data_IF_435337140361
#
_entry.id   IF_435337140361
#
_cell.length_a   1.000
_cell.length_b   1.000
_cell.length_c   1.000
_cell.angle_alpha   90.00
_cell.angle_beta   90.00
_cell.angle_gamma   90.00
#
_symmetry.space_group_name_H-M   'P 1'
#
loop_
_entity.id
_entity.type
_entity.pdbx_description
1 polymer ?
#
# COMPACT_ATOMS: atom_id res chain seq x y z
N UNK A 1 -28.46 -20.06 -8.04
CA UNK A 1 -28.49 -20.57 -6.54
C UNK A 1 -27.02 -19.67 -6.39
N UNK A 2 -27.41 -18.34 -5.44
CA UNK A 2 -26.89 -17.19 -4.79
C UNK A 2 -25.81 -18.35 -3.55
N UNK A 3 -25.03 -18.25 -4.33
CA UNK A 3 -23.42 -18.67 -2.74
C UNK A 3 -23.30 -17.51 -2.05
N UNK A 4 -23.67 -17.98 -0.85
CA UNK A 4 -23.90 -17.43 -0.03
C UNK A 4 -22.64 -17.53 0.77
N UNK A 5 -21.51 -17.32 0.02
CA UNK A 5 -20.19 -16.86 0.80
C UNK A 5 -20.35 -15.68 2.15
N UNK A 6 -19.53 -16.50 2.96
CA UNK A 6 -19.28 -15.42 4.62
C UNK A 6 -18.04 -14.87 4.38
N UNK A 7 -17.91 -13.97 3.83
CA UNK A 7 -16.19 -13.65 3.90
C UNK A 7 -16.25 -11.91 4.22
N UNK A 8 -14.83 -11.78 4.63
CA UNK A 8 -14.94 -10.10 4.63
C UNK A 8 -13.69 -9.84 3.89
N UNK A 9 -13.49 -8.84 2.95
CA UNK A 9 -12.53 -8.36 2.17
C UNK A 9 -11.70 -7.04 2.69
N UNK A 10 -10.35 -6.95 2.93
CA UNK A 10 -10.03 -6.08 3.45
C UNK A 10 -8.82 -5.69 2.26
N UNK A 11 -8.54 -4.81 1.93
CA UNK A 11 -7.72 -4.74 0.69
C UNK A 11 -6.24 -3.41 1.11
N UNK A 12 -5.06 -3.52 0.77
CA UNK A 12 -4.59 -2.36 1.11
C UNK A 12 -4.60 -1.48 -0.53
N UNK A 13 -4.24 0.11 -0.23
CA UNK A 13 -4.21 0.72 -1.52
C UNK A 13 -3.35 1.10 -2.19
N UNK A 14 -1.96 0.93 -1.77
CA UNK A 14 -1.06 1.71 -2.69
C UNK A 14 -0.60 -0.07 -3.34
N UNK A 15 0.06 0.01 -4.60
CA UNK A 15 0.11 -1.47 -5.58
C UNK A 15 -1.35 -2.40 -5.53
N UNK A 16 -2.16 -2.52 -5.16
CA UNK A 16 -3.23 -3.05 -5.06
C UNK A 16 -4.60 -2.42 -5.85
N UNK A 17 -4.64 -1.45 -5.34
CA UNK A 17 -5.91 -0.17 -5.78
C UNK A 17 -5.48 0.99 -6.47
N UNK A 18 -4.36 1.44 -6.44
CA UNK A 18 -3.59 2.29 -7.06
C UNK A 18 -2.24 2.06 -7.68
N UNK A 19 -1.58 2.65 -8.91
CA UNK A 19 -0.38 1.95 -8.93
C UNK A 19 0.40 3.48 -8.37
N UNK A 20 1.29 3.97 -7.32
CA UNK A 20 2.55 4.53 -6.72
C UNK A 20 3.86 4.27 -7.71
N UNK A 21 4.26 3.63 -8.44
CA UNK A 21 5.52 3.09 -8.73
C UNK A 21 6.48 4.66 -9.63
N UNK A 22 5.78 5.22 -10.14
CA UNK A 22 5.73 6.12 -10.56
C UNK A 22 5.70 7.99 -10.10
N UNK A 23 4.95 7.93 -8.75
CA UNK A 23 4.71 9.10 -7.99
C UNK A 23 5.60 9.59 -6.96
N UNK A 24 5.44 8.34 -6.24
CA UNK A 24 6.91 8.13 -5.02
C UNK A 24 8.10 8.23 -4.85
N UNK A 25 8.80 7.74 -6.26
CA UNK A 25 10.13 7.61 -6.98
C UNK A 25 10.84 8.84 -7.24
N UNK A 26 9.86 9.46 -8.09
CA UNK A 26 9.77 11.01 -8.68
C UNK A 26 9.80 11.94 -7.61
N UNK A 27 8.77 11.71 -6.60
CA UNK A 27 8.85 12.60 -5.26
C UNK A 27 9.76 12.28 -4.79
N UNK A 28 11.28 11.16 -4.53
CA UNK A 28 11.99 11.01 -3.98
C UNK A 28 13.38 11.73 -4.76
N UNK A 29 13.29 11.60 -5.94
CA UNK A 29 14.15 12.06 -7.02
C UNK A 29 14.29 13.36 -7.02
N UNK A 30 12.93 14.31 -7.03
CA UNK A 30 12.34 15.92 -6.93
C UNK A 30 13.14 15.96 -5.31
N UNK A 31 12.94 15.72 -4.46
CA UNK A 31 13.08 15.92 -3.11
C UNK A 31 14.78 16.05 -3.14
N UNK A 32 15.11 14.88 -3.17
CA UNK A 32 16.32 15.01 -3.38
C UNK A 32 17.44 16.07 -4.42
N UNK A 33 17.10 16.56 -5.61
CA UNK A 33 17.66 16.91 -6.96
C UNK A 33 17.39 18.86 -6.08
N UNK A 34 16.50 18.81 -5.22
CA UNK A 34 15.94 20.53 -4.25
C UNK A 34 17.10 20.50 -3.30
N UNK A 35 17.10 19.53 -2.74
CA UNK A 35 18.01 19.82 -1.16
C UNK A 35 19.60 19.43 -1.96
N UNK A 36 19.82 19.26 -2.80
CA UNK A 36 21.70 19.07 -3.23
C UNK A 36 22.00 20.29 -4.27
N UNK A 37 20.72 20.96 -4.12
CA UNK A 37 20.76 22.50 -4.79
C UNK A 37 20.93 21.74 -6.71
N UNK A 38 20.94 21.07 -7.07
CA UNK A 38 20.33 20.19 -8.42
C UNK A 38 21.43 19.25 -8.61
N UNK A 39 22.84 19.35 -8.05
CA UNK A 39 23.85 18.68 -7.81
C UNK A 39 23.48 17.11 -8.25
N UNK A 40 22.40 16.26 -7.18
CA UNK A 40 22.38 14.95 -7.59
C UNK A 40 20.63 14.59 -7.95
N UNK A 41 20.41 13.98 -8.75
CA UNK A 41 19.14 13.49 -8.64
C UNK A 41 19.16 12.08 -8.98
N UNK A 42 18.69 10.87 -7.95
CA UNK A 42 18.69 9.75 -7.70
C UNK A 42 17.72 9.29 -9.04
N UNK A 43 18.57 7.96 -9.65
CA UNK A 43 17.75 7.22 -10.57
C UNK A 43 16.65 6.17 -9.74
N UNK A 44 15.53 6.00 -10.82
CA UNK A 44 15.37 4.78 -10.27
C UNK A 44 16.04 3.35 -9.59
N UNK A 45 17.10 2.85 -9.98
CA UNK A 45 18.03 2.04 -9.59
C UNK A 45 18.43 2.88 -8.26
N UNK A 46 19.10 3.70 -8.50
CA UNK A 46 19.95 4.12 -7.05
C UNK A 46 18.55 4.30 -5.74
N UNK A 47 17.14 4.46 -5.60
CA UNK A 47 16.53 4.39 -5.15
C UNK A 47 16.06 2.82 -4.44
N UNK A 48 15.79 1.88 -5.40
CA UNK A 48 15.63 0.32 -5.53
C UNK A 48 17.04 -0.37 -4.67
N UNK A 49 18.02 0.11 -4.53
CA UNK A 49 19.49 -0.26 -4.53
C UNK A 49 19.54 0.54 -2.53
N UNK A 50 18.77 1.47 -2.81
CA UNK A 50 18.64 2.73 -1.10
C UNK A 50 17.02 0.98 -0.33
N UNK A 51 16.66 1.21 -1.09
CA UNK A 51 15.26 0.20 -0.42
C UNK A 51 15.35 -0.72 -0.26
N UNK A 52 16.42 -1.73 -0.74
CA UNK A 52 17.12 -3.12 -0.70
C UNK A 52 17.29 -3.39 0.62
N UNK A 53 18.00 -2.26 1.12
CA UNK A 53 18.96 -1.93 2.60
C UNK A 53 17.88 -2.43 3.73
N UNK A 54 16.12 -2.27 3.58
CA UNK A 54 15.27 -2.99 4.53
C UNK A 54 15.04 -1.82 5.38
N UNK A 55 16.33 -0.66 5.67
CA UNK A 55 15.73 0.05 7.05
C UNK A 55 14.71 1.48 6.80
N UNK A 56 14.46 1.90 5.69
CA UNK A 56 14.04 3.16 5.32
C UNK A 56 12.40 3.11 5.53
N UNK A 57 12.17 3.18 6.48
CA UNK A 57 10.24 2.74 6.90
C UNK A 57 9.44 3.60 6.12
N UNK A 58 10.06 4.73 5.17
CA UNK A 58 8.93 5.87 4.47
C UNK A 58 9.69 6.44 3.41
N UNK A 59 9.21 6.91 2.21
CA UNK A 59 10.30 7.51 1.42
C UNK A 59 11.04 8.47 1.82
N UNK A 60 10.62 9.20 2.48
CA UNK A 60 10.77 10.72 3.27
C UNK A 60 12.23 10.39 3.88
N UNK A 61 11.98 9.64 4.96
CA UNK A 61 13.60 8.82 5.34
C UNK A 61 14.49 8.61 4.54
N UNK A 62 14.11 7.89 3.21
CA UNK A 62 14.73 7.59 2.53
C UNK A 62 15.15 8.82 1.47
N UNK A 63 14.36 9.68 0.99
CA UNK A 63 14.96 10.83 0.51
C UNK A 63 15.86 12.05 1.27
N UNK A 64 16.12 11.97 2.44
CA UNK A 64 16.73 12.46 3.88
C UNK A 64 18.50 11.21 3.70
N UNK A 65 18.62 10.47 3.61
CA UNK A 65 19.22 9.66 3.74
C UNK A 65 20.16 9.87 2.01
N UNK A 66 19.26 9.81 1.06
CA UNK A 66 19.79 10.13 -0.48
C UNK A 66 20.93 11.54 -0.56
N UNK A 67 20.14 12.82 0.54
CA UNK A 67 20.79 13.57 0.64
C UNK A 67 22.29 13.51 1.17
N UNK A 68 21.71 13.23 2.35
CA UNK A 68 22.94 12.57 3.09
C UNK A 68 24.32 12.19 2.96
N UNK A 69 23.85 10.89 1.60
CA UNK A 69 24.89 10.32 1.00
C UNK A 69 25.40 11.05 0.23
N UNK A 70 24.49 12.00 -0.42
CA UNK A 70 25.00 12.89 -1.71
C UNK A 70 26.03 14.04 -0.98
N UNK A 71 26.04 14.23 0.07
CA UNK A 71 27.02 15.58 1.04
C UNK A 71 27.88 14.66 1.18
N UNK A 72 28.21 13.62 2.02
CA UNK A 72 29.30 12.42 2.57
C UNK A 72 30.26 12.36 0.93
N UNK A 73 29.51 11.98 0.31
CA UNK A 73 30.28 11.91 -1.10
C UNK A 73 31.36 12.90 -1.42
N UNK A 74 30.51 14.20 -1.19
CA UNK A 74 31.67 15.22 -2.02
C UNK A 74 32.17 16.02 -0.24
N UNK A 75 32.62 14.77 0.62
CA UNK A 75 33.76 15.13 1.52
C UNK A 75 33.42 15.24 2.71
N UNK A 76 32.15 15.84 2.89
CA UNK A 76 31.46 16.23 3.78
C UNK A 76 31.23 15.35 5.41
N UNK A 77 31.27 15.52 6.58
CA UNK A 77 30.99 14.63 7.88
C UNK A 77 29.41 14.89 7.96
N UNK A 78 28.53 13.34 7.99
CA UNK A 78 27.28 13.43 8.71
C UNK A 78 27.07 14.37 9.83
N UNK A 79 27.20 14.40 10.61
CA UNK A 79 27.56 15.33 11.77
C UNK A 79 27.58 17.02 11.06
N UNK A 80 28.00 17.53 10.31
CA UNK A 80 28.00 18.69 9.84
C UNK A 80 27.18 19.13 8.71
N UNK A 81 26.49 17.89 8.78
CA UNK A 81 25.31 18.12 7.34
C UNK A 81 24.16 18.43 8.27
N UNK A 82 23.32 19.73 8.17
CA UNK A 82 22.27 20.28 8.98
C UNK A 82 20.93 20.03 8.22
N UNK A 83 20.25 18.76 8.19
CA UNK A 83 19.11 18.61 7.88
C UNK A 83 17.81 18.99 8.00
N UNK A 84 16.91 19.98 7.85
CA UNK A 84 15.73 20.11 8.55
C UNK A 84 14.45 18.54 7.70
N UNK A 85 14.49 17.86 8.47
CA UNK A 85 13.59 16.37 8.09
C UNK A 85 12.15 17.29 7.91
N UNK A 86 11.67 18.13 8.71
CA UNK A 86 10.32 18.79 8.31
C UNK A 86 10.01 19.56 7.07
N UNK A 87 10.84 20.09 6.92
CA UNK A 87 11.19 20.71 5.31
C UNK A 87 11.28 19.66 4.19
N UNK A 88 11.78 18.96 3.91
CA UNK A 88 12.50 17.66 3.39
C UNK A 88 11.05 16.93 3.39
N UNK A 89 10.30 17.00 4.28
CA UNK A 89 8.76 16.41 4.66
C UNK A 89 7.79 16.74 3.37
N UNK A 90 8.28 18.27 4.00
CA UNK A 90 7.05 19.40 3.12
C UNK A 90 7.26 19.49 2.11
N UNK A 91 8.34 19.60 1.19
CA UNK A 91 8.55 19.68 -0.11
C UNK A 91 8.89 18.73 -0.79
N UNK A 92 8.67 17.45 -0.01
CA UNK A 92 8.18 16.16 -1.06
C UNK A 92 6.39 16.04 -0.70
N UNK A 93 6.02 16.65 0.18
CA UNK A 93 4.41 16.22 -0.10
C UNK A 93 3.97 17.28 -1.10
N UNK A 94 4.80 18.53 -1.06
CA UNK A 94 4.70 19.59 -2.47
C UNK A 94 4.07 18.96 -4.14
N UNK A 95 5.45 18.23 -3.91
CA UNK A 95 5.77 17.77 -4.89
C UNK A 95 4.90 16.56 -5.36
N UNK A 96 4.17 15.71 -4.04
CA UNK A 96 3.38 14.43 -3.77
C UNK A 96 1.73 15.15 -3.94
N UNK A 97 1.90 15.69 -3.18
CA UNK A 97 0.11 16.26 -2.97
C UNK A 97 -0.16 17.50 -3.72
N UNK A 98 0.80 17.92 -4.33
CA UNK A 98 0.55 19.33 -5.00
C UNK A 98 0.69 20.36 -3.75
N UNK A 99 0.26 21.62 -4.64
CA UNK A 99 0.76 22.76 -3.59
C UNK A 99 -1.10 22.96 -3.29
N UNK A 100 -2.12 22.90 -4.26
CA UNK A 100 -3.44 23.55 -3.91
C UNK A 100 -3.90 22.42 -3.03
N UNK A 101 -3.86 22.64 -1.71
CA UNK A 101 -4.87 22.03 -0.39
C UNK A 101 -5.91 21.64 -0.93
N UNK A 102 -6.60 21.99 -1.77
CA UNK A 102 -8.77 21.75 -1.96
C UNK A 102 -8.43 20.49 -3.15
N UNK A 103 -7.83 21.20 -4.21
CA UNK A 103 -8.18 20.02 -5.48
C UNK A 103 -6.73 19.13 -5.56
N UNK A 104 -5.98 19.29 -4.99
CA UNK A 104 -4.78 18.54 -5.20
C UNK A 104 -4.19 18.56 -6.79
N UNK A 105 -2.75 18.79 -7.07
CA UNK A 105 -2.22 19.38 -8.60
C UNK A 105 -0.83 18.26 -8.45
N UNK A 106 -1.10 17.85 -7.30
CA UNK A 106 0.52 16.88 -7.46
C UNK A 106 0.38 15.35 -8.33
N UNK A 107 1.47 14.91 -8.13
CA UNK A 107 1.88 13.36 -8.70
C UNK A 107 0.51 12.15 -8.74
N UNK A 108 -0.09 12.24 -7.25
CA UNK A 108 -0.65 11.68 -6.42
C UNK A 108 -2.65 11.89 -7.57
N UNK A 109 -2.60 12.77 -8.52
CA UNK A 109 -3.50 13.48 -9.02
C UNK A 109 -3.27 12.13 -10.73
N UNK A 110 -2.43 11.67 -10.89
CA UNK A 110 -1.97 10.81 -12.01
C UNK A 110 -2.09 9.76 -11.89
N UNK A 111 -1.88 9.02 -10.46
CA UNK A 111 -1.89 7.60 -10.64
C UNK A 111 -2.48 6.67 -11.31
N UNK A 112 -2.53 5.61 -11.96
CA UNK A 112 -3.43 4.77 -12.30
C UNK A 112 -4.52 4.09 -11.40
N UNK A 113 -5.79 4.09 -11.54
CA UNK A 113 -6.40 3.51 -10.50
C UNK A 113 -6.39 1.89 -10.81
N UNK A 114 -6.33 1.13 -10.01
CA UNK A 114 -5.69 -0.70 -10.73
C UNK A 114 -7.49 -1.24 -10.10
N UNK A 115 -8.62 -0.57 -9.86
CA UNK A 115 -9.99 -0.63 -9.80
C UNK A 115 -10.61 -0.16 -10.14
N UNK A 116 -11.99 -0.28 -10.39
CA UNK A 116 -13.48 0.00 -10.79
C UNK A 116 -14.71 0.28 -9.27
N UNK A 117 -15.12 1.01 -9.24
CA UNK A 117 -16.29 0.85 -8.51
C UNK A 117 -17.27 0.22 -8.42
N UNK A 118 -17.67 -0.17 -9.54
CA UNK A 118 -18.30 -1.62 -9.98
C UNK A 118 -17.52 -3.02 -8.93
N UNK A 119 -16.63 -2.72 -8.92
CA UNK A 119 -15.60 -4.00 -8.51
C UNK A 119 -16.49 -3.61 -6.85
N UNK A 120 -16.09 -3.05 -6.67
CA UNK A 120 -17.05 -3.07 -4.50
C UNK A 120 -18.62 -3.18 -4.94
N UNK A 121 -19.09 -2.68 -5.55
CA UNK A 121 -20.41 -2.57 -5.45
C UNK A 121 -21.15 -3.87 -5.95
N UNK A 122 -20.34 -5.19 -6.85
CA UNK A 122 -20.36 -6.26 -6.98
C UNK A 122 -20.00 -7.01 -5.52
N UNK A 123 -19.28 -6.76 -4.75
CA UNK A 123 -18.79 -7.40 -3.54
C UNK A 123 -19.91 -6.83 -2.43
N UNK A 124 -20.44 -6.17 -2.48
CA UNK A 124 -21.52 -5.35 -1.38
C UNK A 124 -23.02 -5.95 -1.71
N UNK A 125 -23.03 -6.12 -2.98
CA UNK A 125 -24.35 -6.59 -3.91
C UNK A 125 -24.64 -8.31 -3.58
N UNK A 126 -22.86 -8.81 -3.00
CA UNK A 126 -22.98 -10.45 -2.92
C UNK A 126 -22.64 -10.32 -1.01
N UNK A 127 -23.27 -9.60 -0.60
CA UNK A 127 -23.28 -9.28 0.58
C UNK A 127 -21.79 -9.58 1.28
N UNK A 128 -20.82 -8.94 0.67
CA UNK A 128 -19.57 -9.64 1.08
C UNK A 128 -19.64 -7.78 1.59
N UNK A 129 -18.90 -8.42 2.97
CA UNK A 129 -18.22 -6.69 3.80
C UNK A 129 -16.71 -6.57 3.41
N UNK A 130 -16.71 -5.50 3.41
CA UNK A 130 -14.81 -4.76 2.78
C UNK A 130 -14.38 -3.54 3.09
N UNK A 131 -13.21 -3.39 3.11
CA UNK A 131 -12.58 -2.58 3.82
C UNK A 131 -11.26 -1.90 3.48
N UNK A 132 -10.37 -0.88 4.11
CA UNK A 132 -9.43 -0.89 3.94
C UNK A 132 -8.35 -1.07 5.02
N UNK A 133 -7.26 -1.28 5.43
CA UNK A 133 -6.24 -1.39 6.06
C UNK A 133 -4.56 -1.05 5.04
N UNK A 134 -4.27 0.24 5.60
CA UNK A 134 -3.32 0.58 5.09
C UNK A 134 -2.08 1.24 5.47
N UNK A 135 -0.59 1.82 4.83
CA UNK A 135 -0.02 2.19 4.93
C UNK A 135 0.14 3.95 4.63
N UNK A 136 -0.91 3.85 3.99
CA UNK A 136 -0.70 5.41 3.28
C UNK A 136 -1.61 6.33 4.55
N UNK A 137 -0.62 7.62 4.48
CA UNK A 137 -1.66 8.60 5.14
C UNK A 137 -2.97 9.35 4.81
N UNK A 138 -4.03 8.63 5.74
CA UNK A 138 -5.51 9.09 5.76
C UNK A 138 -5.68 10.06 4.50
N UNK A 139 -5.15 11.29 4.49
CA UNK A 139 -5.74 12.16 3.49
C UNK A 139 -5.47 11.80 1.94
N UNK A 140 -4.23 10.98 1.62
CA UNK A 140 -4.17 10.48 0.63
C UNK A 140 -4.87 8.77 0.05
N UNK A 141 -5.24 8.54 1.47
CA UNK A 141 -5.76 6.93 0.84
C UNK A 141 -7.69 8.06 0.81
N UNK A 142 -7.67 8.51 1.29
CA UNK A 142 -9.67 9.33 1.15
C UNK A 142 -9.64 9.59 -0.21
N UNK A 143 -8.27 10.63 -0.29
CA UNK A 143 -7.89 11.28 -2.00
C UNK A 143 -8.51 10.10 -3.17
N UNK A 144 -7.78 9.30 -2.85
CA UNK A 144 -7.94 7.65 -3.81
C UNK A 144 -9.29 7.46 -4.00
N UNK A 145 -9.71 6.98 -2.46
CA UNK A 145 -10.64 6.08 -2.34
C UNK A 145 -12.24 6.98 -2.52
N UNK A 146 -12.36 7.80 -2.34
CA UNK A 146 -13.63 9.13 -2.39
C UNK A 146 -13.67 9.94 -3.49
N UNK A 147 -12.28 10.28 -3.61
CA UNK A 147 -12.54 11.90 -4.46
C UNK A 147 -12.47 11.07 -6.00
N UNK A 148 -11.08 9.84 -6.26
CA UNK A 148 -10.81 10.02 -7.33
C UNK A 148 -11.62 8.23 -7.72
N UNK A 149 -11.91 7.37 -6.62
CA UNK A 149 -12.40 6.20 -7.12
C UNK A 149 -13.96 6.19 -6.68
N UNK A 150 -14.51 7.58 -5.97
CA UNK A 150 -15.44 7.92 -6.04
C UNK A 150 -16.53 7.46 -4.96
N UNK A 151 -15.59 6.15 -4.17
CA UNK A 151 -16.30 4.99 -2.85
C UNK A 151 -17.09 5.89 -1.86
N UNK A 152 -18.29 5.98 -1.41
CA UNK A 152 -18.91 6.86 -0.47
C UNK A 152 -18.19 6.32 1.03
N UNK A 153 -17.79 7.03 1.37
CA UNK A 153 -16.73 6.99 2.75
C UNK A 153 -17.08 5.23 3.27
N UNK A 154 -15.75 4.92 2.44
CA UNK A 154 -15.30 3.40 2.79
C UNK A 154 -14.75 3.41 3.99
N UNK A 155 -15.33 2.08 4.60
CA UNK A 155 -14.43 1.63 6.37
C UNK A 155 -12.49 1.64 5.60
N UNK A 156 -11.94 2.56 6.58
CA UNK A 156 -10.25 2.97 6.40
C UNK A 156 -9.88 2.81 7.77
N UNK A 157 -8.62 2.14 7.80
CA UNK A 157 -7.84 1.99 9.04
C UNK A 157 -6.30 2.56 8.30
N UNK A 158 -6.24 3.80 8.09
CA UNK A 158 -4.62 4.55 7.92
C UNK A 158 -3.49 4.65 8.50
N UNK A 159 -2.45 5.10 8.13
CA UNK A 159 -1.48 5.09 8.75
C UNK A 159 -1.28 5.83 9.86
N UNK A 160 -2.43 6.17 10.16
CA UNK A 160 -2.05 7.38 11.51
C UNK A 160 -3.09 6.65 12.68
N UNK A 161 -3.79 5.41 12.31
CA UNK A 161 -4.69 4.76 13.46
C UNK A 161 -4.22 3.70 13.77
N UNK A 162 -3.26 3.15 13.54
CA UNK A 162 -2.82 1.96 13.93
C UNK A 162 -1.42 1.40 13.69
N UNK A 163 -0.27 0.86 14.62
CA UNK A 163 0.90 0.29 14.29
C UNK A 163 1.06 0.01 12.70
N UNK A 164 2.18 0.01 11.90
CA UNK A 164 2.46 -0.11 10.57
C UNK A 164 2.48 -1.92 10.68
N UNK A 165 2.25 -2.11 9.35
CA UNK A 165 2.88 -3.59 8.31
C UNK A 165 3.68 -3.59 9.22
N UNK A 166 4.06 -4.94 9.44
CA UNK A 166 3.08 -6.14 9.20
C UNK A 166 2.42 -6.43 11.08
N UNK A 167 1.99 -5.35 12.22
CA UNK A 167 1.24 -5.52 13.01
C UNK A 167 -0.29 -5.35 12.34
N UNK A 168 -0.99 -6.73 13.28
CA UNK A 168 -2.35 -6.82 12.78
C UNK A 168 -3.21 -6.26 13.54
N UNK A 169 -2.64 -5.12 14.18
CA UNK A 169 -3.76 -4.56 14.42
C UNK A 169 -4.55 -3.75 13.92
N UNK A 170 -4.38 -3.27 12.67
CA UNK A 170 -4.83 -2.29 12.24
C UNK A 170 -6.18 -3.02 11.20
N UNK A 171 -5.61 -4.35 11.02
CA UNK A 171 -6.61 -5.32 10.33
C UNK A 171 -7.35 -5.78 11.39
N UNK A 172 -7.24 -5.95 12.76
CA UNK A 172 -8.21 -6.31 13.55
C UNK A 172 -9.56 -5.35 13.69
N UNK A 173 -8.72 -3.92 13.80
CA UNK A 173 -9.83 -2.73 13.90
C UNK A 173 -10.74 -2.97 12.45
N UNK A 174 -10.34 -2.73 11.54
CA UNK A 174 -11.30 -2.62 10.46
C UNK A 174 -12.04 -4.12 10.06
N UNK A 175 -11.73 -4.95 10.79
CA UNK A 175 -12.53 -6.02 11.15
C UNK A 175 -13.74 -5.94 11.71
N UNK A 176 -13.00 -5.55 12.94
CA UNK A 176 -14.34 -5.13 13.82
C UNK A 176 -15.58 -4.15 13.38
N UNK A 177 -14.77 -3.31 12.70
CA UNK A 177 -16.22 -1.83 12.22
C UNK A 177 -17.13 -2.98 11.47
N UNK A 178 -16.19 -3.56 10.57
CA UNK A 178 -17.03 -4.40 9.20
C UNK A 178 -18.03 -5.84 9.79
N UNK A 179 -18.10 -6.00 11.11
CA UNK A 179 -18.46 -6.93 11.59
C UNK A 179 -19.91 -6.27 12.55
N UNK A 180 -19.30 -5.39 12.78
CA UNK A 180 -20.61 -4.32 13.31
C UNK A 180 -21.54 -4.67 14.26
N UNK A 181 -20.46 -5.62 15.63
CA UNK A 181 -21.73 -6.25 16.42
C UNK A 181 -21.87 -7.83 15.96
N UNK A 182 -21.21 -8.23 15.11
CA UNK A 182 -22.21 -9.73 14.78
C UNK A 182 -21.05 -10.77 15.52
N UNK A 183 -21.99 -11.69 16.18
CA UNK A 183 -20.92 -12.97 16.67
C UNK A 183 -20.55 -13.97 15.50
N UNK A 184 -20.29 -13.26 14.11
CA UNK A 184 -20.38 -14.29 13.27
C UNK A 184 -18.79 -14.59 13.10
N UNK A 185 -18.14 -15.39 12.49
CA UNK A 185 -16.70 -14.96 12.52
C UNK A 185 -16.41 -15.58 10.67
N UNK A 186 -17.16 -14.82 9.78
CA UNK A 186 -16.48 -15.16 7.90
C UNK A 186 -15.04 -14.96 8.14
N UNK A 187 -14.90 -15.83 6.80
CA UNK A 187 -13.22 -16.04 6.42
C UNK A 187 -12.82 -14.33 6.66
N UNK A 188 -11.66 -14.32 6.44
CA UNK A 188 -11.06 -12.82 6.44
C UNK A 188 -10.36 -13.31 4.99
N UNK A 189 -10.06 -12.51 3.78
CA UNK A 189 -9.43 -12.40 2.92
C UNK A 189 -8.95 -10.89 3.04
N UNK A 190 -7.27 -11.37 3.20
CA UNK A 190 -6.68 -9.62 3.18
C UNK A 190 -5.80 -9.75 1.75
N UNK A 191 -5.84 -8.75 1.28
CA UNK A 191 -5.52 -8.59 -0.32
C UNK A 191 -4.26 -7.12 -0.51
N UNK A 192 -3.38 -7.86 -0.64
CA UNK A 192 -1.95 -6.73 -0.50
C UNK A 192 -1.20 -7.35 -1.58
N UNK A 193 -0.06 -6.24 -1.92
CA UNK A 193 0.72 -6.50 -2.57
C UNK A 193 2.62 -6.53 -2.13
N UNK A 194 2.59 -6.68 -0.59
CA UNK A 194 3.69 -6.84 -0.34
C UNK A 194 4.22 -7.99 0.52
N UNK A 195 5.38 -8.05 0.93
CA UNK A 195 5.21 -9.09 1.63
C UNK A 195 4.82 -8.80 3.68
N UNK A 196 4.98 -7.55 3.66
CA UNK A 196 4.53 -7.25 5.24
C UNK A 196 3.05 -7.52 5.02
N UNK A 197 2.30 -7.26 4.04
CA UNK A 197 0.86 -7.83 4.18
C UNK A 197 0.81 -8.93 4.49
N UNK A 198 1.57 -10.08 3.66
CA UNK A 198 1.22 -11.60 4.06
C UNK A 198 1.71 -11.80 5.13
N UNK A 199 2.97 -10.99 6.16
CA UNK A 199 2.86 -11.41 7.07
C UNK A 199 2.17 -11.23 8.08
N UNK A 200 1.24 -9.90 7.75
CA UNK A 200 0.13 -9.08 8.67
C UNK A 200 -0.66 -10.69 8.86
N UNK A 201 -1.20 -11.09 8.12
CA UNK A 201 -2.74 -12.29 7.65
C UNK A 201 -1.94 -12.97 8.78
N UNK A 202 -0.26 -13.91 8.81
CA UNK A 202 0.06 -14.93 9.38
C UNK A 202 -0.08 -14.48 10.89
N UNK A 203 0.57 -13.34 11.33
CA UNK A 203 0.40 -12.48 12.65
C UNK A 203 -1.07 -12.69 13.03
N UNK A 204 -1.71 -12.03 12.49
CA UNK A 204 -3.26 -12.05 13.09
C UNK A 204 -4.21 -13.60 12.93
N UNK A 205 -3.51 -14.59 11.83
CA UNK A 205 -4.28 -15.86 12.41
C UNK A 205 -3.21 -16.80 14.02
N UNK A 206 -2.29 -16.48 13.89
CA UNK A 206 -1.54 -16.42 15.15
C UNK A 206 -2.42 -15.61 16.53
N UNK A 207 -2.97 -14.80 16.60
CA UNK A 207 -3.69 -13.90 17.81
C UNK A 207 -5.07 -14.73 17.63
N UNK A 208 -5.72 -14.55 16.71
CA UNK A 208 -6.69 -15.56 16.65
C UNK A 208 -6.96 -16.73 15.37
N UNK A 209 -6.97 -17.75 16.00
CA UNK A 209 -7.18 -18.90 15.39
C UNK A 209 -8.69 -19.86 15.06
N UNK A 210 -9.16 -18.61 15.40
CA UNK A 210 -10.58 -18.81 15.63
C UNK A 210 -11.57 -19.21 14.38
N UNK A 211 -10.65 -18.14 13.46
CA UNK A 211 -11.94 -17.75 12.40
C UNK A 211 -10.22 -18.20 10.98
N UNK A 212 -11.31 -18.30 9.90
CA UNK A 212 -10.43 -18.71 8.44
C UNK A 212 -9.58 -17.22 8.40
N UNK A 213 -8.07 -17.40 7.85
CA UNK A 213 -7.54 -16.07 7.17
C UNK A 213 -6.77 -16.93 6.20
N UNK A 214 -6.98 -15.98 5.22
CA UNK A 214 -6.65 -16.12 3.87
C UNK A 214 -5.70 -14.79 3.03
N UNK A 215 -4.68 -14.86 2.71
CA UNK A 215 -3.62 -13.90 2.05
C UNK A 215 -3.71 -14.05 0.66
N UNK A 216 -3.73 -12.75 -0.13
CA UNK A 216 -4.19 -12.74 -1.53
C UNK A 216 -3.07 -12.06 -1.69
N UNK A 217 -2.16 -12.58 -2.42
CA UNK A 217 -1.13 -11.17 -3.01
C UNK A 217 -1.36 -10.45 -4.59
N UNK A 218 -1.50 -9.44 -4.62
CA UNK A 218 -1.73 -8.78 -5.99
C UNK A 218 0.05 -8.25 -6.85
N UNK A 219 0.08 -8.49 -7.83
CA UNK A 219 1.18 -7.95 -8.47
C UNK A 219 1.18 -6.45 -8.73
N UNK A 220 2.20 -6.36 -8.45
CA UNK A 220 1.37 -4.37 -8.73
C UNK A 220 2.76 -4.10 -9.86
N UNK A 221 1.72 -3.44 -11.24
CA UNK A 221 1.83 -2.66 -12.24
C UNK A 221 4.00 -2.77 -12.68
N UNK A 222 4.75 -2.43 -12.02
CA UNK A 222 6.18 -2.40 -12.44
C UNK A 222 6.93 -3.31 -11.89
N UNK A 223 6.20 -4.72 -11.16
CA UNK A 223 6.49 -6.06 -11.07
C UNK A 223 6.33 -6.97 -12.61
N UNK A 224 5.51 -6.27 -13.29
CA UNK A 224 4.76 -6.59 -14.59
C UNK A 224 5.23 -6.43 -15.45
N UNK A 225 6.54 -6.05 -15.28
CA UNK A 225 7.79 -5.92 -16.59
C UNK A 225 7.92 -6.74 -17.45
N UNK A 226 8.51 -7.87 -16.69
CA UNK A 226 8.94 -9.02 -16.98
C UNK A 226 8.54 -10.37 -16.29
N UNK A 227 8.15 -11.62 -17.12
CA UNK A 227 7.92 -12.54 -16.89
C UNK A 227 8.32 -13.45 -15.77
N UNK A 228 10.33 -13.02 -15.80
CA UNK A 228 11.36 -12.83 -14.72
C UNK A 228 10.52 -12.82 -13.57
N UNK A 229 10.44 -11.25 -13.47
CA UNK A 229 9.71 -10.61 -12.26
C UNK A 229 8.73 -10.96 -11.24
N UNK A 230 7.46 -11.32 -12.31
CA UNK A 230 5.94 -11.56 -12.20
C UNK A 230 6.87 -12.81 -11.43
N UNK A 231 7.34 -13.88 -11.80
CA UNK A 231 7.43 -15.20 -11.74
C UNK A 231 8.22 -14.99 -10.20
N UNK A 232 9.36 -14.54 -10.05
CA UNK A 232 10.26 -14.16 -8.77
C UNK A 232 9.30 -13.78 -7.43
N UNK A 233 8.27 -12.29 -7.55
CA UNK A 233 7.68 -11.68 -6.91
C UNK A 233 6.28 -12.33 -6.28
N UNK A 234 6.16 -13.76 -7.62
CA UNK A 234 4.61 -14.49 -6.96
C UNK A 234 5.44 -15.35 -6.10
N UNK A 235 6.35 -15.51 -6.15
CA UNK A 235 7.13 -16.68 -5.57
C UNK A 235 7.39 -16.13 -3.94
N UNK A 236 7.67 -15.26 -4.12
CA UNK A 236 8.25 -14.12 -2.44
C UNK A 236 6.89 -14.00 -2.08
N UNK A 237 5.77 -13.65 -2.89
CA UNK A 237 4.36 -13.75 -1.86
C UNK A 237 4.14 -14.98 -1.40
N UNK A 238 3.75 -16.16 -2.42
CA UNK A 238 3.84 -17.10 -1.47
C UNK A 238 4.49 -17.73 -0.71
N UNK A 239 5.58 -17.69 -0.64
CA UNK A 239 6.39 -18.17 0.50
C UNK A 239 6.17 -17.35 1.92
N UNK A 240 5.47 -16.31 1.88
CA UNK A 240 5.63 -15.22 2.57
C UNK A 240 3.86 -15.21 3.21
N UNK A 241 3.09 -16.45 2.46
CA UNK A 241 1.86 -16.77 3.42
C UNK A 241 0.57 -16.77 2.03
N UNK A 242 1.01 -15.65 1.11
CA UNK A 242 -0.40 -15.67 0.27
C UNK A 242 -0.54 -17.11 -0.36
N UNK A 243 -1.90 -17.32 -0.38
CA UNK A 243 -2.98 -18.55 -0.78
C UNK A 243 -2.82 -18.86 -2.64
N UNK A 244 -3.13 -17.70 -3.12
CA UNK A 244 -2.71 -17.55 -4.83
C UNK A 244 -2.21 -15.83 -4.51
N UNK A 245 -1.51 -15.75 -5.61
CA UNK A 245 -1.45 -14.40 -6.58
C UNK A 245 -2.11 -13.98 -7.86
N UNK A 246 -2.63 -13.28 -8.07
CA UNK A 246 -3.15 -12.13 -9.43
C UNK A 246 -2.43 -11.13 -9.84
N UNK A 247 -2.89 -10.94 -10.86
CA UNK A 247 -1.87 -9.36 -11.67
C UNK A 247 -2.86 -8.80 -11.32
N UNK A 248 -4.19 -8.92 -11.03
CA UNK A 248 -5.07 -7.47 -10.82
C UNK A 248 -5.96 -7.67 -9.49
N UNK A 249 -6.35 -7.03 -8.55
CA UNK A 249 -7.34 -6.81 -7.43
C UNK A 249 -8.83 -7.66 -8.27
N UNK A 250 -9.10 -6.98 -9.57
CA UNK A 250 -10.46 -6.96 -9.97
C UNK A 250 -10.50 -8.96 -10.15
N UNK A 251 -9.39 -9.36 -10.57
CA UNK A 251 -9.70 -11.09 -10.70
C UNK A 251 -9.40 -11.68 -9.63
N UNK A 252 -9.96 -11.38 -8.05
CA UNK A 252 -10.53 -11.79 -7.03
C UNK A 252 -11.96 -11.29 -7.18
N UNK A 253 -13.07 -12.40 -8.13
CA UNK A 253 -13.87 -12.34 -7.91
C UNK A 253 -15.02 -13.17 -7.20
N UNK A 254 -16.19 -12.63 -7.15
CA UNK A 254 -16.81 -13.52 -6.33
C UNK A 254 -16.50 -15.03 -5.92
N UNK A 255 -16.88 -15.44 -7.33
CA UNK A 255 -16.45 -17.06 -7.74
C UNK A 255 -14.77 -17.38 -7.37
N UNK A 256 -13.83 -16.48 -7.21
CA UNK A 256 -12.92 -16.51 -6.78
C UNK A 256 -12.23 -16.79 -5.34
N UNK A 257 -13.15 -16.00 -4.69
CA UNK A 257 -13.40 -15.98 -2.97
C UNK A 257 -13.59 -17.54 -2.66
N UNK A 258 -15.39 -17.68 -3.41
CA UNK A 258 -15.86 -18.99 -3.23
C UNK A 258 -15.28 -20.08 -3.01
N UNK A 259 -14.47 -20.29 -4.03
CA UNK A 259 -13.10 -21.06 -4.35
C UNK A 259 -12.06 -21.42 -3.13
N UNK A 260 -11.95 -20.30 -2.80
CA UNK A 260 -10.89 -19.90 -1.78
C UNK A 260 -11.23 -20.48 -0.03
N UNK A 261 -12.77 -20.59 -0.17
CA UNK A 261 -13.24 -21.00 1.04
C UNK A 261 -13.48 -22.37 1.01
N UNK A 262 -13.14 -23.37 0.11
CA UNK A 262 -13.56 -24.50 -0.29
C UNK A 262 -12.31 -25.56 0.22
#
# INVERSE_FOLDING_TARGET
>A
MTENTKAIVIFDIDGVIRDVSGSYRRAISDTVEYFTTQAYRPTPVDIDHLKSEGIWNNDWEASQELIYRHFISQGQQRQEIQLDYANIVTYFQSRYRGTDTKNWNGYICHEPLLAQPSYFQELTKSGIAWGFFSGATRLSANYILEKRLGLQSPVLIAMEDAPGKPDPTGLFATINILENGSNQKPTVVYVGDTVADMHTVEKAKAVDNSRTWLGVGVLPPHVQETVEGCEAYTQKLIQSGAKIVLNNVQELTIRTIYKLEL
#
